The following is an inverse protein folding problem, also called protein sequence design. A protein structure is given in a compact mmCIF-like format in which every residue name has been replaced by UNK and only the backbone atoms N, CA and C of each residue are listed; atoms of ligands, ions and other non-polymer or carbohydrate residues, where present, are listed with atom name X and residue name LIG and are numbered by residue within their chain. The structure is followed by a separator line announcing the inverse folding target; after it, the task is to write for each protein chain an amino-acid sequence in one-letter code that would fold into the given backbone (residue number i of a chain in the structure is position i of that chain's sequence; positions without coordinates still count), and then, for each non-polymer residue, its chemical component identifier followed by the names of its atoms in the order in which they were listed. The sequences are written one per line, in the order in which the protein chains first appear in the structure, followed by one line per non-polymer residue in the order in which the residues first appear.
data_IF_166009584142
#
_entry.id   IF_166009584142
#
_cell.length_a   1.000
_cell.length_b   1.000
_cell.length_c   1.000
_cell.angle_alpha   90.00
_cell.angle_beta   90.00
_cell.angle_gamma   90.00
#
_symmetry.space_group_name_H-M   'P 1'
#
loop_
_entity.id
_entity.type
_entity.pdbx_description
1 polymer ?
#
# COMPACT_ATOMS: atom_id res chain seq x y z
N UNK A 1 -3.32 7.86 -22.17
CA UNK A 1 -4.44 7.47 -23.09
C UNK A 1 -6.08 7.48 -22.74
N UNK A 2 -6.55 7.65 -21.44
CA UNK A 2 -7.82 7.13 -21.08
C UNK A 2 -8.80 8.53 -21.02
N UNK A 3 -8.13 9.69 -21.59
CA UNK A 3 -9.02 11.16 -22.08
C UNK A 3 -10.38 10.70 -22.78
N UNK A 4 -10.24 9.76 -23.83
CA UNK A 4 -11.05 9.86 -24.97
C UNK A 4 -12.24 8.65 -24.47
N UNK A 5 -12.54 8.16 -23.39
CA UNK A 5 -12.90 7.13 -22.38
C UNK A 5 -13.88 8.19 -22.02
N UNK A 6 -13.58 8.86 -20.94
CA UNK A 6 -13.74 10.00 -19.80
C UNK A 6 -14.75 11.12 -20.17
N UNK A 7 -14.25 11.84 -21.25
CA UNK A 7 -14.69 13.17 -22.07
C UNK A 7 -16.20 12.48 -22.01
N UNK A 8 -16.66 11.87 -22.74
CA UNK A 8 -18.12 11.14 -22.70
C UNK A 8 -18.99 11.49 -21.17
N UNK A 9 -17.88 11.44 -20.18
CA UNK A 9 -18.79 11.24 -18.82
C UNK A 9 -18.62 12.50 -18.45
N UNK A 10 -17.81 13.19 -18.52
CA UNK A 10 -17.50 14.91 -18.23
C UNK A 10 -18.23 15.22 -18.97
N UNK A 11 -18.78 15.42 -20.66
CA UNK A 11 -20.02 16.14 -21.17
C UNK A 11 -21.55 15.87 -20.71
N UNK A 12 -21.83 14.68 -20.06
CA UNK A 12 -23.24 14.47 -19.22
C UNK A 12 -22.91 15.18 -18.02
N UNK A 13 -21.74 15.15 -17.44
CA UNK A 13 -21.96 15.68 -15.82
C UNK A 13 -21.86 17.03 -15.88
N UNK A 14 -20.93 17.55 -16.77
CA UNK A 14 -20.62 19.04 -16.83
C UNK A 14 -20.97 19.75 -17.43
N UNK A 15 -21.74 19.48 -18.76
CA UNK A 15 -21.54 20.20 -20.57
C UNK A 15 -20.88 19.84 -21.52
N UNK A 16 -21.07 19.87 -22.80
CA UNK A 16 -20.36 20.12 -23.60
C UNK A 16 -18.72 20.93 -23.56
N UNK A 17 -17.79 20.44 -24.00
CA UNK A 17 -16.60 21.26 -24.31
C UNK A 17 -16.35 21.79 -25.76
N UNK A 18 -15.84 22.88 -25.50
CA UNK A 18 -15.69 23.83 -26.69
C UNK A 18 -14.80 22.72 -27.84
N UNK A 19 -14.95 22.55 -29.09
CA UNK A 19 -14.42 21.50 -30.03
C UNK A 19 -13.25 21.87 -30.16
N UNK A 20 -12.52 23.14 -29.79
CA UNK A 20 -11.02 22.87 -30.24
C UNK A 20 -10.06 22.51 -28.86
N UNK A 21 -11.29 22.38 -27.29
CA UNK A 21 -10.54 22.00 -26.52
C UNK A 21 -10.97 20.32 -26.52
N UNK A 22 -11.94 19.86 -26.89
CA UNK A 22 -11.86 18.66 -26.91
C UNK A 22 -10.81 18.18 -28.31
N UNK A 23 -10.66 18.47 -29.20
CA UNK A 23 -9.33 18.15 -30.16
C UNK A 23 -8.04 18.30 -29.19
N UNK A 24 -7.95 19.74 -28.36
CA UNK A 24 -6.45 19.89 -27.96
C UNK A 24 -6.50 18.02 -27.25
N UNK A 25 -7.08 18.15 -26.37
CA UNK A 25 -7.37 16.94 -24.89
C UNK A 25 -7.48 15.43 -25.85
N UNK A 26 -7.82 15.76 -26.73
CA UNK A 26 -7.11 14.11 -27.94
C UNK A 26 -6.19 13.94 -28.27
N UNK A 27 -5.11 14.83 -28.75
CA UNK A 27 -3.85 15.50 -29.48
C UNK A 27 -2.69 15.40 -27.80
N UNK A 28 -3.49 15.65 -26.83
CA UNK A 28 -2.30 15.91 -25.71
C UNK A 28 -1.53 14.83 -25.21
N UNK A 29 -0.21 14.67 -25.15
CA UNK A 29 0.54 13.94 -24.55
C UNK A 29 0.14 13.75 -22.89
N UNK A 30 0.73 12.30 -22.23
CA UNK A 30 0.32 12.30 -21.00
C UNK A 30 1.61 13.30 -20.11
N UNK A 31 2.86 13.01 -20.47
CA UNK A 31 3.76 14.45 -20.94
C UNK A 31 3.51 15.79 -20.07
N UNK A 32 2.52 16.24 -21.54
CA UNK A 32 2.34 17.99 -21.17
C UNK A 32 1.07 17.90 -20.53
N UNK A 33 0.15 16.77 -20.14
CA UNK A 33 -0.83 16.79 -18.90
C UNK A 33 -0.06 17.62 -17.61
N UNK A 34 0.93 15.91 -17.38
CA UNK A 34 1.85 16.01 -16.37
C UNK A 34 2.33 17.16 -16.01
N UNK A 35 2.35 17.89 -17.33
CA UNK A 35 3.72 19.64 -16.89
C UNK A 35 2.73 20.41 -16.46
N UNK A 36 1.60 20.59 -17.16
CA UNK A 36 0.10 21.71 -17.27
C UNK A 36 -0.68 21.46 -15.94
N UNK A 37 -0.46 20.47 -15.61
CA UNK A 37 -1.37 20.04 -13.85
C UNK A 37 -0.16 20.47 -12.80
N UNK A 38 0.88 20.63 -12.78
CA UNK A 38 1.74 20.48 -11.88
C UNK A 38 1.85 22.34 -11.25
N UNK A 39 1.87 23.15 -11.64
CA UNK A 39 1.05 24.58 -11.30
C UNK A 39 0.16 23.54 -9.66
N UNK A 40 -1.01 23.64 -10.29
CA UNK A 40 -1.81 23.31 -9.91
C UNK A 40 -1.86 22.48 -8.48
N UNK A 41 -1.19 21.36 -8.67
CA UNK A 41 -1.07 20.27 -8.23
C UNK A 41 -0.09 20.73 -6.98
N UNK A 42 0.48 21.56 -6.99
CA UNK A 42 1.81 22.64 -6.17
C UNK A 42 0.73 23.21 -4.64
N UNK A 43 -0.43 23.97 -5.75
CA UNK A 43 -1.34 24.68 -5.00
C UNK A 43 -2.30 23.91 -3.76
N UNK A 44 -2.50 22.61 -4.62
CA UNK A 44 -3.34 21.80 -3.50
C UNK A 44 -2.15 20.31 -2.69
N UNK A 45 -1.66 20.42 -3.26
CA UNK A 45 -0.50 19.49 -2.39
C UNK A 45 -0.14 20.42 -1.16
N UNK A 46 -0.46 20.01 0.00
CA UNK A 46 -0.48 20.50 1.20
C UNK A 46 0.99 19.59 1.16
N UNK A 47 1.74 19.75 1.64
CA UNK A 47 3.72 18.86 1.87
C UNK A 47 3.20 17.72 2.23
N UNK A 48 2.44 16.72 1.48
CA UNK A 48 2.43 15.18 1.28
C UNK A 48 3.53 14.90 2.00
N UNK A 49 3.50 14.72 3.88
CA UNK A 49 4.05 13.87 4.52
C UNK A 49 3.98 12.57 4.16
N UNK A 50 5.23 11.73 4.13
CA UNK A 50 4.98 10.67 4.15
C UNK A 50 4.42 10.02 4.99
N UNK A 51 3.21 9.12 5.24
CA UNK A 51 2.33 8.37 6.50
C UNK A 51 3.63 7.31 6.84
N UNK A 52 4.87 6.88 6.23
CA UNK A 52 5.46 5.75 6.43
C UNK A 52 7.20 6.50 6.87
N UNK A 53 7.66 6.05 7.99
CA UNK A 53 8.60 6.07 8.46
C UNK A 53 9.63 4.86 8.26
N UNK A 54 10.29 4.87 7.04
CA UNK A 54 11.56 3.99 7.07
C UNK A 54 12.11 3.35 8.44
N UNK A 55 11.64 1.98 8.81
CA UNK A 55 12.33 1.36 9.76
C UNK A 55 13.86 1.10 9.30
N UNK A 56 14.75 1.80 10.46
CA UNK A 56 16.19 1.97 9.79
C UNK A 56 16.96 1.16 10.68
N UNK A 57 16.54 0.56 11.65
CA UNK A 57 17.23 -0.27 12.99
C UNK A 57 17.53 -1.55 12.32
N UNK A 58 16.27 -2.38 11.65
CA UNK A 58 16.16 -3.59 11.17
C UNK A 58 16.71 -3.57 9.96
N UNK A 59 16.83 -2.44 8.77
CA UNK A 59 17.08 -2.60 7.57
C UNK A 59 18.20 -3.38 7.02
N UNK A 60 19.10 -4.00 7.98
CA UNK A 60 20.11 -4.65 7.39
C UNK A 60 20.27 -6.16 8.04
N UNK A 61 19.27 -6.28 8.92
CA UNK A 61 19.06 -7.96 9.08
C UNK A 61 17.67 -8.51 8.64
N UNK A 62 16.89 -8.02 8.15
CA UNK A 62 15.84 -8.43 7.45
C UNK A 62 16.07 -8.14 6.06
N UNK A 63 16.46 -9.71 4.95
CA UNK A 63 16.69 -9.78 3.55
C UNK A 63 15.66 -8.86 2.88
N UNK A 64 16.53 -8.60 1.78
CA UNK A 64 15.33 -7.92 0.32
C UNK A 64 15.23 -9.08 -0.39
N UNK A 65 13.65 -9.43 -0.77
CA UNK A 65 13.52 -10.42 -1.62
C UNK A 65 12.72 -9.81 -2.82
N UNK A 66 13.45 -9.07 -3.77
CA UNK A 66 12.57 -8.47 -4.89
C UNK A 66 12.07 -9.05 -6.04
N UNK A 67 11.07 -9.94 -6.16
CA UNK A 67 10.62 -10.54 -7.52
C UNK A 67 10.97 -12.09 -7.13
N UNK A 68 11.46 -12.52 -6.00
CA UNK A 68 11.43 -13.90 -5.91
C UNK A 68 10.69 -14.89 -5.19
N UNK A 69 9.69 -14.06 -5.31
CA UNK A 69 8.02 -15.03 -4.68
C UNK A 69 7.50 -15.61 -5.66
N UNK A 70 7.90 -16.51 -6.14
CA UNK A 70 7.26 -17.36 -7.37
C UNK A 70 6.86 -18.76 -6.66
N UNK A 71 6.28 -18.62 -5.21
CA UNK A 71 5.19 -19.56 -4.48
C UNK A 71 4.25 -20.01 -5.09
N UNK A 72 4.07 -21.21 -5.26
CA UNK A 72 3.20 -21.89 -5.51
C UNK A 72 2.29 -22.72 -4.59
N UNK A 73 2.84 -22.57 -3.26
CA UNK A 73 1.78 -22.91 -2.04
C UNK A 73 1.47 -21.99 -1.12
N UNK A 74 0.78 -21.92 -0.71
CA UNK A 74 -0.62 -20.93 0.38
C UNK A 74 0.28 -20.79 0.99
N UNK A 75 0.75 -19.67 1.92
CA UNK A 75 1.11 -19.37 3.00
C UNK A 75 2.44 -18.12 3.37
N UNK A 76 2.32 -17.88 1.96
CA UNK A 76 3.49 -16.89 1.89
C UNK A 76 2.75 -15.19 1.29
N UNK A 77 2.65 -14.83 2.38
CA UNK A 77 1.76 -13.00 2.33
C UNK A 77 2.83 -11.87 2.27
N UNK A 78 1.97 -11.07 1.12
CA UNK A 78 2.34 -9.58 0.82
C UNK A 78 1.78 -9.06 1.68
N UNK A 79 2.31 -7.90 2.73
CA UNK A 79 1.68 -6.89 3.55
C UNK A 79 1.23 -5.64 3.20
N UNK A 80 0.69 -5.07 3.60
CA UNK A 80 0.49 -2.90 2.86
C UNK A 80 -0.35 -2.59 4.38
N UNK A 81 -0.35 -1.29 4.30
CA UNK A 81 -1.46 -0.98 5.07
C UNK A 81 -1.64 0.77 4.68
N UNK A 82 -2.63 0.71 4.47
CA UNK A 82 -4.11 1.61 4.25
C UNK A 82 -4.10 2.58 5.31
N UNK A 83 -3.96 3.68 5.02
CA UNK A 83 -4.20 5.17 5.47
C UNK A 83 -5.92 5.24 5.45
N UNK A 84 -6.29 5.69 6.74
CA UNK A 84 -8.00 6.32 6.59
C UNK A 84 -7.84 7.65 6.76
N UNK A 85 -6.87 8.51 6.83
CA UNK A 85 -6.67 10.05 7.38
C UNK A 85 -7.64 11.36 6.77
N UNK A 86 -8.42 10.85 5.42
CA UNK A 86 -9.21 11.57 4.82
C UNK A 86 -8.41 12.83 4.39
N UNK A 87 -8.81 14.08 4.59
CA UNK A 87 -8.41 15.12 3.84
C UNK A 87 -6.93 15.72 4.58
N UNK A 88 -6.74 15.01 5.85
CA UNK A 88 -5.77 15.61 6.84
C UNK A 88 -4.79 14.08 7.65
N UNK A 89 -3.45 14.44 7.57
CA UNK A 89 -2.50 13.41 7.84
C UNK A 89 -2.34 13.78 9.46
N UNK A 90 -2.91 14.69 9.96
CA UNK A 90 -2.83 15.21 11.37
C UNK A 90 -3.53 14.65 12.39
N UNK A 91 -3.14 14.06 13.53
CA UNK A 91 -3.91 13.21 14.77
C UNK A 91 -3.71 11.70 14.31
N UNK A 92 -4.11 11.10 14.98
CA UNK A 92 -4.47 9.21 15.08
C UNK A 92 -5.78 9.44 13.84
N UNK A 93 -5.49 7.95 13.40
CA UNK A 93 -6.59 7.89 12.66
C UNK A 93 -6.23 5.76 12.31
N UNK A 94 -7.19 5.42 11.58
CA UNK A 94 -7.25 3.98 11.58
C UNK A 94 -6.46 3.60 10.22
N UNK A 95 -6.02 2.75 10.43
CA UNK A 95 -5.34 1.73 8.83
C UNK A 95 -6.14 0.84 8.86
N UNK A 96 -6.01 0.46 7.72
CA UNK A 96 -5.77 -1.11 7.32
C UNK A 96 -4.70 -1.73 7.23
N UNK A 97 -4.37 -2.97 7.52
CA UNK A 97 -3.65 -3.89 7.60
C UNK A 97 -4.22 -4.95 6.25
N UNK A 98 -3.50 -4.66 4.71
CA UNK A 98 -4.20 -5.96 4.10
C UNK A 98 -2.63 -6.82 3.95
N UNK A 99 -2.92 -8.21 3.86
CA UNK A 99 -2.36 -9.38 3.87
C UNK A 99 -2.76 -10.13 2.55
N UNK A 100 -2.09 -10.44 1.53
CA UNK A 100 -2.58 -11.30 0.29
C UNK A 100 -1.47 -12.36 0.32
N UNK A 101 -2.60 -13.69 -0.18
CA UNK A 101 -1.48 -14.69 -0.04
C UNK A 101 -0.84 -15.02 -1.84
N UNK A 102 -0.06 -15.06 -1.96
CA UNK A 102 0.76 -15.05 -3.39
C UNK A 102 0.31 -16.06 -4.16
N UNK A 103 0.03 -17.25 -3.81
CA UNK A 103 -0.44 -18.26 -4.24
C UNK A 103 -2.26 -18.52 -4.78
N UNK A 104 -2.50 -17.89 -3.61
CA UNK A 104 -4.71 -17.94 -3.86
C UNK A 104 -5.18 -16.74 -4.08
N UNK A 105 -3.98 -15.86 -3.72
CA UNK A 105 -5.04 -14.30 -3.51
C UNK A 105 -6.32 -14.49 -2.52
N UNK A 106 -5.38 -15.35 -1.29
CA UNK A 106 -6.38 -15.22 0.23
C UNK A 106 -5.95 -13.55 0.47
N UNK A 107 -7.55 -13.09 0.54
CA UNK A 107 -6.64 -11.96 1.58
C UNK A 107 -7.52 -11.61 2.95
N UNK A 108 -6.46 -11.39 4.14
CA UNK A 108 -7.29 -10.98 5.23
C UNK A 108 -7.06 -9.55 5.22
N UNK A 109 -7.78 -8.82 6.02
CA UNK A 109 -7.80 -7.57 6.50
C UNK A 109 -8.17 -7.39 7.91
N UNK A 110 -7.72 -6.55 8.63
CA UNK A 110 -7.94 -5.98 9.99
C UNK A 110 -7.66 -4.36 10.09
N UNK A 111 -8.12 -3.89 10.95
CA UNK A 111 -8.04 -2.54 11.34
C UNK A 111 -7.57 -2.83 12.58
N UNK A 112 -6.29 -1.62 12.68
CA UNK A 112 -5.44 -0.88 13.60
C UNK A 112 -5.47 0.40 13.96
N UNK A 113 -5.46 0.92 15.13
CA UNK A 113 -5.73 2.39 15.83
C UNK A 113 -4.45 2.97 15.35
N UNK A 114 -4.02 3.72 14.31
CA UNK A 114 -2.70 4.41 14.47
C UNK A 114 -1.35 2.78 13.97
N UNK A 115 -0.37 3.41 13.83
CA UNK A 115 0.63 2.74 13.32
C UNK A 115 1.29 1.70 14.42
N UNK A 116 1.00 1.72 15.67
CA UNK A 116 1.63 1.39 16.74
C UNK A 116 2.47 -0.06 16.46
N UNK A 117 3.66 -0.75 16.62
CA UNK A 117 4.75 -1.50 16.64
C UNK A 117 3.40 -3.06 17.29
N UNK A 118 2.96 -2.81 18.12
CA UNK A 118 2.57 -3.78 19.31
C UNK A 118 1.20 -3.94 18.39
N UNK A 119 0.53 -2.81 17.99
CA UNK A 119 -1.40 -2.84 17.37
C UNK A 119 -1.27 -3.50 16.45
N UNK A 120 -0.12 -3.34 15.15
CA UNK A 120 0.12 -4.13 14.12
C UNK A 120 0.24 -5.60 14.30
N UNK A 121 1.69 -5.68 15.44
CA UNK A 121 1.58 -7.14 15.78
C UNK A 121 0.38 -7.90 16.33
N UNK A 122 -0.37 -7.48 17.33
CA UNK A 122 -1.58 -8.46 17.53
C UNK A 122 -3.10 -8.76 16.11
N UNK A 123 -3.21 -7.77 15.33
CA UNK A 123 -3.97 -7.53 14.46
C UNK A 123 -2.85 -9.08 13.17
N UNK A 124 -1.94 -9.06 13.12
CA UNK A 124 -1.31 -9.76 12.41
C UNK A 124 -1.18 -11.16 13.48
N UNK A 125 -1.22 -11.47 14.28
CA UNK A 125 -1.72 -12.88 14.72
C UNK A 125 -3.21 -13.16 14.98
N UNK A 126 -3.86 -12.38 14.78
CA UNK A 126 -5.47 -12.71 14.18
C UNK A 126 -5.05 -12.99 12.97
N UNK A 127 -4.50 -12.62 12.30
CA UNK A 127 -4.82 -12.48 10.69
C UNK A 127 -4.18 -14.19 10.79
N UNK A 128 -2.79 -14.41 11.05
CA UNK A 128 -2.63 -15.83 10.91
C UNK A 128 -3.83 -16.85 11.43
N UNK A 129 -3.69 -16.25 12.73
CA UNK A 129 -5.50 -17.45 13.01
C UNK A 129 -6.24 -17.39 12.38
N UNK A 130 -6.84 -16.77 11.51
CA UNK A 130 -7.78 -16.97 10.66
C UNK A 130 -7.84 -17.36 9.21
N UNK A 131 -5.82 -18.24 8.50
CA UNK A 131 -5.71 -18.19 7.86
C UNK A 131 -5.63 -19.72 7.60
N UNK A 132 -6.25 -20.46 6.46
CA UNK A 132 -6.60 -21.96 6.44
C UNK A 132 -5.78 -22.56 6.10
N UNK A 133 -4.26 -21.90 5.92
CA UNK A 133 -2.67 -22.74 5.53
C UNK A 133 -2.25 -22.26 6.88
N UNK A 134 -0.96 -23.19 7.13
CA UNK A 134 0.33 -21.99 7.93
C UNK A 134 0.73 -21.20 6.90
N UNK A 135 1.34 -20.28 8.26
CA UNK A 135 2.27 -19.06 7.58
C UNK A 135 3.83 -19.82 7.67
N UNK A 136 3.88 -19.32 6.60
CA UNK A 136 5.45 -19.66 6.09
C UNK A 136 6.56 -18.13 5.33
N UNK A 137 6.21 -17.80 5.01
CA UNK A 137 6.64 -16.40 4.43
C UNK A 137 5.87 -14.84 4.72
N UNK A 138 6.29 -14.31 5.16
CA UNK A 138 6.13 -13.01 5.15
C UNK A 138 6.76 -11.54 4.69
N UNK A 139 6.25 -10.99 3.68
CA UNK A 139 6.75 -9.54 2.58
C UNK A 139 6.11 -8.56 3.30
N UNK A 140 6.74 -7.09 3.28
CA UNK A 140 6.04 -6.13 3.71
C UNK A 140 7.15 -4.86 3.10
N UNK A 141 6.83 -3.73 2.63
CA UNK A 141 7.52 -2.55 2.77
C UNK A 141 8.28 -2.52 3.63
N UNK A 142 8.85 -1.19 3.20
CA UNK A 142 10.09 -1.12 4.68
C UNK A 142 9.20 0.01 5.59
N UNK A 143 8.11 0.29 5.54
CA UNK A 143 7.55 0.37 7.02
C UNK A 143 8.00 0.50 8.22
N UNK A 144 7.83 1.01 9.23
CA UNK A 144 9.06 0.83 10.88
C UNK A 144 7.75 0.47 11.35
N UNK A 145 6.35 0.29 10.95
CA UNK A 145 4.97 -0.57 11.51
C UNK A 145 5.44 -2.17 11.16
N UNK A 146 5.99 -2.51 10.32
CA UNK A 146 6.58 -4.15 9.65
C UNK A 146 8.37 -3.91 10.37
N UNK A 147 8.84 -3.11 10.24
CA UNK A 147 10.16 -3.22 10.24
C UNK A 147 10.96 -3.16 11.72
N UNK A 148 10.47 -3.87 12.69
CA UNK A 148 10.46 -3.55 13.92
C UNK A 148 11.08 -4.85 14.83
N UNK A 149 11.70 -5.32 16.00
CA UNK A 149 11.69 -5.83 16.56
C UNK A 149 10.77 -7.20 17.67
N UNK A 150 9.53 -6.39 17.21
CA UNK A 150 8.19 -7.37 17.79
C UNK A 150 7.76 -8.52 16.84
N UNK A 151 7.61 -7.83 15.48
CA UNK A 151 7.70 -9.28 14.49
C UNK A 151 8.90 -9.73 14.11
N UNK A 152 9.60 -9.29 13.97
CA UNK A 152 11.68 -9.87 13.96
C UNK A 152 11.17 -11.12 14.80
N UNK A 153 10.96 -10.89 16.04
CA UNK A 153 10.94 -11.60 17.45
C UNK A 153 9.72 -13.00 17.13
N UNK A 154 8.61 -12.28 16.76
CA UNK A 154 7.70 -13.04 16.12
C UNK A 154 7.67 -14.25 15.10
N UNK A 155 8.31 -14.05 14.14
CA UNK A 155 8.43 -14.63 12.82
C UNK A 155 9.65 -15.59 13.19
N UNK A 156 11.02 -15.21 13.82
CA UNK A 156 11.75 -16.03 13.71
C UNK A 156 11.99 -17.14 15.15
N UNK A 157 11.45 -16.21 16.40
CA UNK A 157 11.25 -17.26 17.28
C UNK A 157 10.40 -17.88 17.65
N UNK A 158 9.94 -18.84 16.82
CA UNK A 158 8.94 -20.08 16.79
C UNK A 158 9.54 -21.58 16.23
N UNK A 159 8.93 -22.45 16.58
CA UNK A 159 9.22 -24.02 16.17
C UNK A 159 9.54 -23.60 14.66
N UNK A 160 8.79 -23.19 13.67
CA UNK A 160 8.53 -23.32 12.59
C UNK A 160 8.75 -21.86 12.10
N UNK A 161 10.30 -21.26 11.83
CA UNK A 161 10.36 -19.74 11.94
C UNK A 161 9.47 -19.42 10.37
N UNK A 162 9.03 -18.04 10.06
CA UNK A 162 8.59 -17.57 9.49
C UNK A 162 9.55 -17.12 8.28
N UNK A 163 9.09 -17.14 7.19
CA UNK A 163 11.01 -16.19 6.15
C UNK A 163 10.01 -14.67 6.26
N UNK A 164 11.11 -13.97 6.85
CA UNK A 164 10.69 -12.40 7.05
C UNK A 164 11.07 -11.70 5.94
N UNK A 165 10.72 -10.89 4.99
CA UNK A 165 11.35 -10.62 3.80
C UNK A 165 10.45 -8.76 4.00
N UNK A 166 11.57 -8.15 2.57
CA UNK A 166 11.34 -6.86 2.49
C UNK A 166 11.88 -6.21 1.11
#
# INVERSE_FOLDING_TARGET
AILPLWLPGYAQCFGELPSEVTHALLAISPATIDRLLRPIRIQYQGRGRSTTKPGTLLRNQIPIQTNQWNESRPGFLEADTVAHCGESLSGSFVYTIDTVDIATSWTEQRAVWGKGETGVLEQLKDIERALPFPLLGFDSDNGSEFLNYHLLRHFTQRKQPVQFTR
#
